data_IF_467381980531
#
_entry.id   IF_467381980531
#
_cell.length_a   1.000
_cell.length_b   1.000
_cell.length_c   1.000
_cell.angle_alpha   90.00
_cell.angle_beta   90.00
_cell.angle_gamma   90.00
#
_symmetry.space_group_name_H-M   'P 1'
#
loop_
_entity.id
_entity.type
_entity.pdbx_description
1 polymer ?
#
# COMPACT_ATOMS: atom_id res chain seq x y z
N UNK A 1 22.88 -17.54 35.45
CA UNK A 1 21.35 -17.68 35.22
C UNK A 1 21.04 -16.39 34.88
N UNK A 2 20.96 -16.10 33.09
CA UNK A 2 20.05 -15.11 32.57
C UNK A 2 19.76 -14.04 33.32
N UNK A 3 20.50 -12.56 32.78
CA UNK A 3 19.88 -11.20 32.52
C UNK A 3 19.96 -11.35 31.42
N UNK A 4 18.75 -11.74 30.12
CA UNK A 4 18.55 -10.61 28.88
C UNK A 4 17.35 -10.46 29.28
N UNK A 5 16.42 -9.44 28.53
CA UNK A 5 15.19 -9.28 27.97
C UNK A 5 14.99 -7.35 28.45
N UNK A 6 15.78 -6.53 28.85
CA UNK A 6 15.37 -5.21 28.91
C UNK A 6 16.81 -4.23 27.89
N UNK A 7 15.98 -4.29 26.58
CA UNK A 7 17.58 -3.29 25.57
C UNK A 7 16.46 -3.73 24.58
N UNK A 8 16.45 -2.09 23.75
CA UNK A 8 16.56 -1.86 22.67
C UNK A 8 15.88 -1.89 21.36
N UNK A 9 14.43 -2.35 21.62
CA UNK A 9 13.60 -2.25 20.32
C UNK A 9 12.03 -1.55 20.10
N UNK A 10 12.41 -0.67 21.00
CA UNK A 10 11.07 0.33 20.85
C UNK A 10 11.04 1.72 20.47
N UNK A 11 12.82 2.07 20.26
CA UNK A 11 12.97 3.75 19.46
C UNK A 11 12.97 3.77 17.92
N UNK A 12 13.23 2.15 16.93
CA UNK A 12 13.07 2.78 16.11
C UNK A 12 11.31 3.09 14.93
N UNK A 13 10.49 3.10 15.78
CA UNK A 13 9.09 3.73 15.05
C UNK A 13 9.04 5.33 15.12
N UNK A 14 9.82 5.73 15.84
CA UNK A 14 10.10 7.35 15.76
C UNK A 14 10.69 7.96 15.40
N UNK A 15 11.52 7.47 14.71
CA UNK A 15 12.52 7.62 13.70
C UNK A 15 12.55 7.90 12.52
N UNK A 16 10.85 6.74 11.69
CA UNK A 16 10.04 6.80 10.73
C UNK A 16 9.40 8.10 10.31
N UNK A 17 9.57 9.55 11.52
CA UNK A 17 8.82 10.48 11.17
C UNK A 17 9.08 11.48 9.84
N UNK A 18 8.31 10.76 8.87
CA UNK A 18 8.51 11.67 7.54
C UNK A 18 9.51 11.84 7.06
N UNK A 19 10.06 10.26 6.74
CA UNK A 19 11.45 10.60 5.13
C UNK A 19 10.32 11.40 4.00
N UNK A 20 10.23 12.78 3.70
CA UNK A 20 9.82 13.29 2.57
C UNK A 20 10.66 13.12 1.89
N UNK A 21 11.70 12.48 1.86
CA UNK A 21 12.78 12.10 0.36
C UNK A 21 12.73 10.85 -0.21
N UNK A 22 11.73 10.14 -0.35
CA UNK A 22 11.32 8.43 -1.03
C UNK A 22 11.27 8.35 -1.77
N UNK A 23 11.86 8.99 -3.04
CA UNK A 23 11.73 8.76 -4.95
C UNK A 23 11.40 7.48 -4.75
N UNK A 24 12.00 6.33 -4.08
CA UNK A 24 11.85 4.59 -4.60
C UNK A 24 10.78 4.32 -4.38
N UNK A 25 10.35 4.66 -3.19
CA UNK A 25 9.17 4.45 -2.36
C UNK A 25 8.19 4.49 -3.32
N UNK A 26 7.31 5.81 -3.90
CA UNK A 26 6.51 6.07 -4.62
C UNK A 26 6.74 5.64 -6.25
N UNK A 27 7.66 4.92 -6.26
CA UNK A 27 8.06 4.43 -8.06
C UNK A 27 7.35 2.47 -7.71
N UNK A 28 6.83 1.79 -6.23
CA UNK A 28 6.39 1.01 -6.14
C UNK A 28 4.95 0.62 -6.61
N UNK A 29 4.59 -0.32 -7.27
CA UNK A 29 3.24 -0.54 -7.28
C UNK A 29 1.91 -0.25 -5.89
N UNK A 30 2.40 -0.83 -5.13
CA UNK A 30 1.50 -0.69 -3.60
C UNK A 30 1.72 1.19 -3.32
N UNK A 31 2.53 1.75 -3.82
CA UNK A 31 2.95 3.14 -3.53
C UNK A 31 1.74 4.14 -4.39
N UNK A 32 2.14 3.72 -5.52
CA UNK A 32 1.41 3.79 -6.30
C UNK A 32 -0.40 4.23 -6.27
N UNK A 33 -0.59 2.67 -5.91
CA UNK A 33 -2.21 2.19 -5.23
C UNK A 33 -2.38 3.29 -4.10
N UNK A 34 -1.61 3.32 -3.22
CA UNK A 34 -1.74 4.21 -1.76
C UNK A 34 -2.25 5.59 -2.27
N UNK A 35 -1.59 6.00 -2.98
CA UNK A 35 -1.27 7.76 -3.36
C UNK A 35 -2.61 8.24 -3.90
N UNK A 36 -2.51 7.15 -5.51
CA UNK A 36 -3.80 7.44 -6.07
C UNK A 36 -5.68 7.09 -5.23
N UNK A 37 -5.53 5.90 -4.55
CA UNK A 37 -6.53 5.43 -4.08
C UNK A 37 -7.14 7.00 -2.81
N UNK A 38 -6.17 7.35 -2.01
CA UNK A 38 -6.03 8.76 -1.26
C UNK A 38 -6.51 9.98 -2.10
N UNK A 39 -5.63 9.92 -3.34
CA UNK A 39 -6.08 11.37 -3.98
C UNK A 39 -7.65 10.91 -4.51
N UNK A 40 -8.45 10.03 -4.73
CA UNK A 40 -9.44 9.78 -5.49
C UNK A 40 -10.68 10.17 -3.91
N UNK A 41 -10.44 9.02 -3.38
CA UNK A 41 -11.26 9.86 -1.98
C UNK A 41 -11.16 11.26 -1.50
N UNK A 42 -9.91 11.79 -1.85
CA UNK A 42 -10.09 13.34 -1.30
C UNK A 42 -10.98 14.36 -2.45
N UNK A 43 -10.79 14.17 -3.45
CA UNK A 43 -11.67 14.58 -4.69
C UNK A 43 -13.40 14.35 -4.25
N UNK A 44 -13.46 12.75 -4.00
CA UNK A 44 -14.94 11.98 -3.60
C UNK A 44 -15.27 13.20 -2.41
N UNK A 45 -14.27 12.68 -1.56
CA UNK A 45 -15.68 14.07 -0.32
C UNK A 45 -14.97 15.55 -0.67
N UNK A 46 -14.51 15.94 -1.38
CA UNK A 46 -14.74 17.23 -1.72
C UNK A 46 -15.45 17.82 -1.89
N UNK A 47 -16.40 17.06 -2.64
CA UNK A 47 -17.58 16.81 -3.41
C UNK A 47 -18.62 16.81 -2.19
N UNK A 48 -19.02 16.34 -1.11
CA UNK A 48 -19.88 16.42 -0.38
C UNK A 48 -19.37 18.20 0.27
N UNK A 49 -21.30 18.75 0.93
CA UNK A 49 -21.63 19.53 0.85
C UNK A 49 -20.95 20.08 2.76
N UNK A 50 -20.44 19.21 3.50
CA UNK A 50 -19.38 19.07 4.87
C UNK A 50 -19.18 18.06 5.43
N UNK A 51 -18.61 18.08 6.46
CA UNK A 51 -17.71 16.77 6.85
C UNK A 51 -18.72 16.14 7.75
N UNK A 52 -19.81 16.73 8.31
CA UNK A 52 -20.96 16.01 9.65
C UNK A 52 -22.05 15.50 8.38
N UNK A 53 -22.02 15.62 7.61
CA UNK A 53 -23.42 15.41 6.34
C UNK A 53 -23.50 13.57 5.88
N UNK A 54 -24.82 13.18 6.08
CA UNK A 54 -25.10 11.99 5.57
C UNK A 54 -23.88 11.43 4.22
N UNK A 55 -24.48 12.65 3.44
CA UNK A 55 -23.26 11.87 2.17
C UNK A 55 -22.04 11.92 2.22
N UNK A 56 -21.29 12.92 3.45
CA UNK A 56 -19.96 12.33 3.69
C UNK A 56 -19.51 11.08 4.43
N UNK A 57 -20.36 10.74 4.91
CA UNK A 57 -20.63 9.56 5.40
C UNK A 57 -20.95 8.52 4.68
N UNK A 58 -21.40 8.40 3.55
CA UNK A 58 -21.82 7.44 2.84
C UNK A 58 -20.48 7.67 1.31
N UNK A 59 -20.22 8.84 1.32
CA UNK A 59 -18.54 8.53 0.35
C UNK A 59 -17.52 7.92 0.65
N UNK A 60 -16.97 8.38 2.71
CA UNK A 60 -16.01 7.97 2.70
C UNK A 60 -15.98 6.26 3.54
N UNK A 61 -16.97 5.97 4.58
CA UNK A 61 -16.89 4.99 5.55
C UNK A 61 -17.02 3.48 4.46
N UNK A 62 -17.41 3.79 3.21
CA UNK A 62 -17.05 2.50 2.36
C UNK A 62 -15.67 2.41 2.24
N UNK A 63 -15.36 3.47 2.06
CA UNK A 63 -13.92 3.33 1.53
C UNK A 63 -12.49 3.12 2.73
N UNK A 64 -13.13 3.85 3.78
CA UNK A 64 -12.37 3.88 5.14
C UNK A 64 -11.25 1.87 4.63
N UNK A 65 -11.92 0.93 5.05
CA UNK A 65 -10.95 -0.25 5.45
C UNK A 65 -10.25 -0.29 3.91
N UNK A 66 -10.73 -0.36 2.42
CA UNK A 66 -9.41 -0.33 1.45
C UNK A 66 -8.59 0.95 1.75
N UNK A 67 -9.20 1.66 1.61
CA UNK A 67 -7.90 2.56 1.79
C UNK A 67 -6.61 2.40 3.17
N UNK A 68 -7.14 2.19 4.37
CA UNK A 68 -6.34 1.13 5.64
C UNK A 68 -5.54 0.19 4.61
N UNK A 69 -5.97 -0.50 3.98
CA UNK A 69 -5.42 -2.20 3.30
C UNK A 69 -4.16 -1.47 2.73
N UNK A 70 -4.96 -0.70 1.52
CA UNK A 70 -3.83 0.28 0.87
C UNK A 70 -2.10 0.50 1.36
N UNK A 71 -2.31 1.02 2.60
CA UNK A 71 -1.78 1.88 3.25
C UNK A 71 -0.88 0.93 3.74
N UNK A 72 -1.32 -0.02 4.69
CA UNK A 72 -1.28 -1.32 5.11
C UNK A 72 0.18 -2.15 4.21
N UNK A 73 -0.56 -2.02 2.99
CA UNK A 73 0.73 -3.10 1.93
C UNK A 73 1.84 -2.60 1.82
N UNK A 74 1.63 -1.60 1.46
CA UNK A 74 2.49 -0.31 1.03
C UNK A 74 3.71 -0.70 2.56
N UNK A 75 3.10 0.11 3.58
CA UNK A 75 3.92 -0.34 4.76
C UNK A 75 4.42 -1.63 5.02
N UNK A 76 3.98 -2.69 5.12
CA UNK A 76 4.46 -4.36 5.25
C UNK A 76 5.50 -4.54 4.40
N UNK A 77 5.18 -3.93 3.07
CA UNK A 77 5.78 -4.21 1.49
C UNK A 77 7.42 -3.67 1.91
N UNK A 78 7.28 -2.00 2.23
CA UNK A 78 8.58 -1.73 2.85
C UNK A 78 9.31 -2.16 3.94
N UNK A 79 8.94 -2.65 5.19
CA UNK A 79 9.44 -3.02 6.38
C UNK A 79 10.30 -4.58 5.97
N UNK A 80 9.25 -5.19 5.16
CA UNK A 80 9.79 -6.66 4.30
C UNK A 80 11.09 -6.44 3.51
N UNK A 81 11.51 -5.15 2.72
CA UNK A 81 12.54 -5.08 1.94
C UNK A 81 13.60 -4.57 3.04
N UNK A 82 13.46 -3.50 4.00
CA UNK A 82 14.54 -3.18 5.06
C UNK A 82 14.96 -4.27 5.89
N UNK A 83 14.12 -5.54 5.93
CA UNK A 83 14.15 -6.75 6.57
C UNK A 83 15.07 -7.47 5.73
N UNK A 84 15.45 -7.22 4.61
CA UNK A 84 16.33 -8.05 3.59
C UNK A 84 15.43 -9.77 3.40
N UNK A 85 14.18 -9.21 3.08
CA UNK A 85 13.06 -10.53 3.03
C UNK A 85 13.60 -10.94 1.42
N UNK A 86 13.58 -12.52 1.27
CA UNK A 86 13.99 -13.09 -0.39
C UNK A 86 12.63 -12.12 -1.35
N UNK A 87 13.36 -12.11 -2.13
CA UNK A 87 12.90 -11.25 -3.47
C UNK A 87 11.62 -11.81 -4.14
N UNK A 88 11.70 -13.17 -4.17
CA UNK A 88 10.21 -13.85 -4.54
C UNK A 88 9.54 -14.14 -3.84
N UNK A 89 9.57 -13.86 -2.09
CA UNK A 89 8.39 -13.70 -1.31
C UNK A 89 7.76 -12.07 -1.96
N UNK A 90 8.91 -11.00 -1.45
CA UNK A 90 7.82 -9.76 -1.97
C UNK A 90 7.13 -9.73 -3.28
N UNK A 91 7.64 -9.96 -4.56
CA UNK A 91 7.18 -10.45 -5.34
C UNK A 91 5.68 -10.95 -5.42
N UNK A 92 5.66 -12.03 -4.35
CA UNK A 92 4.42 -12.83 -4.28
C UNK A 92 3.86 -12.50 -3.50
N UNK A 93 4.06 -11.61 -2.37
CA UNK A 93 3.14 -10.26 -1.75
C UNK A 93 3.18 -9.27 -2.67
N UNK A 94 3.38 -8.63 -3.59
CA UNK A 94 3.01 -7.82 -4.48
C UNK A 94 1.89 -8.13 -5.03
N UNK A 95 2.27 -9.32 -5.57
CA UNK A 95 0.88 -10.36 -6.87
C UNK A 95 -0.42 -10.54 -6.19
N UNK A 96 0.43 -11.10 -5.03
CA UNK A 96 -1.36 -10.91 -3.97
C UNK A 96 -2.31 -9.53 -3.72
N UNK A 97 -1.35 -8.44 -3.23
CA UNK A 97 -2.04 -7.24 -3.68
C UNK A 97 -2.55 -6.59 -4.75
N UNK A 98 -1.77 -6.64 -5.88
CA UNK A 98 -2.02 -6.67 -6.92
C UNK A 98 -3.84 -7.52 -7.31
N UNK A 99 -3.91 -8.68 -6.87
CA UNK A 99 -5.19 -9.17 -7.20
C UNK A 99 -5.80 -8.97 -5.95
N UNK A 100 -5.72 -8.48 -4.93
CA UNK A 100 -6.53 -8.08 -4.27
C UNK A 100 -7.74 -6.65 -4.60
N UNK A 101 -7.54 -5.34 -5.51
CA UNK A 101 -7.64 -4.45 -6.11
C UNK A 101 -7.49 -4.31 -7.42
N UNK A 102 -7.73 -5.42 -8.44
CA UNK A 102 -7.32 -5.78 -9.59
C UNK A 102 -7.65 -4.44 -10.90
N UNK A 103 -8.62 -4.03 -10.31
CA UNK A 103 -9.80 -2.99 -11.08
C UNK A 103 -9.25 -1.58 -10.95
N UNK A 104 -8.47 -1.05 -9.83
CA UNK A 104 -8.17 0.06 -9.82
C UNK A 104 -6.41 0.16 -10.06
N UNK A 105 -5.55 -1.00 -10.65
CA UNK A 105 -4.52 -1.21 -11.15
C UNK A 105 -4.63 -1.08 -12.63
N UNK A 106 -5.53 -2.01 -13.02
CA UNK A 106 -6.04 -1.93 -14.68
C UNK A 106 -6.51 -0.27 -14.78
N UNK A 107 -7.30 0.34 -14.47
CA UNK A 107 -7.83 1.51 -14.20
C UNK A 107 -6.91 2.90 -14.41
N UNK A 108 -5.51 2.87 -13.29
CA UNK A 108 -5.14 3.78 -13.24
C UNK A 108 -3.78 3.76 -13.54
N UNK A 109 -2.74 2.33 -13.66
CA UNK A 109 -1.28 1.76 -14.29
C UNK A 109 -2.12 1.85 -16.04
N UNK A 110 -2.92 1.37 -15.90
CA UNK A 110 -3.06 1.58 -17.53
C UNK A 110 -2.71 0.05 -17.79
N UNK A 111 -2.79 -1.15 -16.84
CA UNK A 111 -2.21 -2.02 -16.97
C UNK A 111 -3.18 -3.01 -18.29
N UNK A 112 -2.26 -3.30 -19.60
CA UNK A 112 -3.66 -3.94 -20.53
C UNK A 112 -3.84 -5.34 -19.65
N UNK A 113 -4.95 -6.01 -19.77
CA UNK A 113 -5.91 -7.09 -19.41
C UNK A 113 -4.31 -8.24 -19.64
N UNK A 114 -3.75 -8.28 -21.25
CA UNK A 114 -3.11 -8.74 -21.49
C UNK A 114 -1.27 -9.17 -21.02
N UNK A 115 -1.04 -7.62 -20.00
CA UNK A 115 0.35 -7.42 -19.65
C UNK A 115 -0.11 -8.08 -17.79
N UNK A 116 -0.66 -7.60 -17.31
CA UNK A 116 -1.05 -8.47 -15.93
C UNK A 116 -0.86 -9.71 -15.61
N UNK A 117 -1.41 -9.98 -17.24
CA UNK A 117 -1.57 -11.68 -17.24
C UNK A 117 0.08 -12.20 -17.45
N UNK A 118 0.54 -11.35 -18.27
CA UNK A 118 2.13 -12.30 -18.37
C UNK A 118 2.87 -11.81 -17.28
N UNK A 119 2.75 -11.01 -16.49
CA UNK A 119 3.21 -10.27 -15.36
C UNK A 119 3.16 -11.07 -14.26
N UNK A 120 1.72 -11.76 -14.05
CA UNK A 120 2.15 -12.93 -12.66
C UNK A 120 2.38 -14.14 -13.38
N UNK A 121 2.33 -14.23 -14.83
CA UNK A 121 2.87 -15.74 -14.81
C UNK A 121 4.77 -15.69 -15.08
N UNK A 122 5.02 -14.24 -15.71
CA UNK A 122 6.31 -14.31 -15.72
C UNK A 122 7.12 -14.25 -13.95
N UNK A 123 6.19 -13.94 -12.98
CA UNK A 123 7.19 -14.22 -11.75
C UNK A 123 6.62 -15.44 -11.07
N UNK A 124 5.97 -15.68 -11.38
CA UNK A 124 5.75 -17.42 -10.74
C UNK A 124 6.38 -18.71 -11.49
N UNK A 125 7.56 -18.50 -12.47
CA UNK A 125 8.62 -19.21 -12.94
C UNK A 125 9.54 -18.81 -12.44
N UNK A 126 10.54 -18.83 -10.96
CA UNK A 126 11.67 -19.01 -10.44
C UNK A 126 11.52 -19.60 -9.25
#
# INVERSE_FOLDING_TARGET
MSQFYLGSRVSSWKDHELDVNNHAKDATLLGRHEAGFIAEMRESLERAKGHRTPEYNSLGLPRCRPMLLAIGQRMAYEAAVDADVDPNFLALYEAGAVRNDSSWYVEQLRLSRHLNMIWSAKRAIV
#
